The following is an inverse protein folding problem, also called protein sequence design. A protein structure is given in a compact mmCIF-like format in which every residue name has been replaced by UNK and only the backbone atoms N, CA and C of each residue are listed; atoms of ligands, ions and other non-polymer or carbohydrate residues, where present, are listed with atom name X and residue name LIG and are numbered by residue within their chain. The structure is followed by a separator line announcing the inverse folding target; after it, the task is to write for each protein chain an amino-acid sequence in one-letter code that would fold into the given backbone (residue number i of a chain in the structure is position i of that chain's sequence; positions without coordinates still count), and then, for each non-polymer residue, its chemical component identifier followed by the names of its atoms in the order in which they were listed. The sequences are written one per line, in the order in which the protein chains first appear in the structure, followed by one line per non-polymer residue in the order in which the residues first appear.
data_IF_218069805631
#
_entry.id   IF_218069805631
#
_cell.length_a   1.000
_cell.length_b   1.000
_cell.length_c   1.000
_cell.angle_alpha   90.00
_cell.angle_beta   90.00
_cell.angle_gamma   90.00
#
_symmetry.space_group_name_H-M   'P 1'
#
loop_
_entity.id
_entity.type
_entity.pdbx_description
1 polymer ?
#
# COMPACT_ATOMS: atom_id res chain seq x y z
N UNK A 1 -6.19 22.39 -4.65
CA UNK A 1 -5.34 21.52 -3.24
C UNK A 1 -5.19 20.70 -3.72
N UNK A 2 -5.84 19.28 -3.76
CA UNK A 2 -5.64 18.09 -3.86
C UNK A 2 -4.18 17.90 -4.34
N UNK A 3 -4.43 17.81 -6.01
CA UNK A 3 -3.18 17.98 -6.77
C UNK A 3 -1.89 18.43 -6.04
N UNK A 4 -1.93 19.42 -5.61
CA UNK A 4 -0.48 20.07 -5.51
C UNK A 4 -0.12 19.41 -4.38
N UNK A 5 -0.81 18.60 -2.87
CA UNK A 5 -0.99 18.08 -2.15
C UNK A 5 0.07 16.61 -2.50
N UNK A 6 -0.27 15.76 -3.57
CA UNK A 6 -0.13 14.98 -4.30
C UNK A 6 1.10 15.16 -4.75
N UNK A 7 1.74 16.47 -5.74
CA UNK A 7 2.83 16.23 -6.55
C UNK A 7 3.69 16.40 -5.05
N UNK A 8 3.84 17.04 -4.38
CA UNK A 8 4.55 17.50 -3.15
C UNK A 8 4.83 16.24 -2.22
N UNK A 9 4.06 15.16 -1.95
CA UNK A 9 4.37 13.83 -1.56
C UNK A 9 4.89 13.12 -2.15
N UNK A 10 4.28 12.93 -3.59
CA UNK A 10 5.55 12.38 -4.85
C UNK A 10 6.97 12.81 -4.45
N UNK A 11 7.48 14.19 -4.37
CA UNK A 11 8.39 14.68 -4.36
C UNK A 11 9.39 14.57 -3.18
N UNK A 12 8.36 14.58 -2.12
CA UNK A 12 8.97 14.20 -0.51
C UNK A 12 9.60 12.82 -0.68
N UNK A 13 8.66 12.08 -0.96
CA UNK A 13 8.67 10.31 -1.23
C UNK A 13 10.29 9.88 -1.87
N UNK A 14 10.27 10.85 -3.11
CA UNK A 14 11.34 10.22 -3.61
C UNK A 14 12.68 10.83 -3.78
N UNK A 15 12.04 11.95 -2.94
CA UNK A 15 13.52 12.70 -1.89
C UNK A 15 14.21 11.92 -1.61
N UNK A 16 13.47 10.87 -0.73
CA UNK A 16 14.00 9.76 0.01
C UNK A 16 14.16 8.29 -0.02
N UNK A 17 13.30 8.09 -0.93
CA UNK A 17 12.96 6.25 -0.89
C UNK A 17 12.78 5.60 -2.03
N UNK A 18 12.45 6.57 -3.56
CA UNK A 18 12.17 6.00 -4.39
C UNK A 18 10.89 5.23 -4.75
N UNK A 19 9.89 5.57 -4.21
CA UNK A 19 8.69 4.71 -3.38
C UNK A 19 7.42 5.51 -4.38
N UNK A 20 7.68 6.95 -4.57
CA UNK A 20 6.39 7.18 -5.94
C UNK A 20 6.59 7.29 -7.43
N UNK A 21 5.62 7.47 -8.05
CA UNK A 21 6.01 7.80 -9.51
C UNK A 21 7.08 8.69 -10.04
N UNK A 22 7.91 8.69 -10.75
CA UNK A 22 9.08 9.77 -11.27
C UNK A 22 8.15 10.77 -12.08
N UNK A 23 8.37 11.93 -11.30
CA UNK A 23 7.27 13.22 -11.94
C UNK A 23 8.50 13.62 -13.26
N UNK A 24 7.62 13.57 -14.48
CA UNK A 24 8.30 14.13 -15.72
C UNK A 24 8.08 16.06 -15.92
N UNK A 25 7.00 15.96 -16.38
CA UNK A 25 6.62 17.55 -15.67
C UNK A 25 5.54 17.66 -14.97
N UNK A 26 5.81 19.03 -14.37
CA UNK A 26 5.11 19.59 -13.28
C UNK A 26 4.56 20.82 -13.88
N UNK A 27 3.04 21.20 -13.94
CA UNK A 27 2.91 22.14 -14.13
C UNK A 27 1.75 22.89 -13.78
N UNK A 28 0.90 23.68 -13.66
CA UNK A 28 -0.10 24.73 -12.53
C UNK A 28 -0.97 24.10 -12.57
N UNK A 29 -1.20 22.95 -13.80
CA UNK A 29 -3.33 22.24 -13.43
C UNK A 29 -2.82 20.90 -13.91
N UNK A 30 -1.75 20.32 -13.87
CA UNK A 30 -1.64 19.19 -14.89
C UNK A 30 0.31 18.70 -14.27
N UNK A 31 0.10 17.15 -13.64
CA UNK A 31 2.06 16.68 -14.05
C UNK A 31 1.69 15.37 -15.09
N UNK A 32 2.95 15.02 -15.08
CA UNK A 32 3.23 13.83 -15.84
C UNK A 32 3.77 12.90 -15.39
N UNK A 33 3.88 11.54 -14.72
CA UNK A 33 4.76 10.85 -14.45
C UNK A 33 4.61 9.33 -14.95
N UNK A 34 6.18 9.25 -15.18
CA UNK A 34 6.24 7.70 -15.57
C UNK A 34 5.34 6.56 -15.37
N UNK A 35 5.45 5.75 -16.40
CA UNK A 35 4.90 4.66 -16.07
C UNK A 35 5.05 3.83 -14.83
N UNK A 36 4.75 3.09 -14.28
CA UNK A 36 5.01 2.46 -12.91
C UNK A 36 4.55 0.90 -13.34
N UNK A 37 4.42 0.10 -14.49
CA UNK A 37 4.62 -0.94 -13.70
C UNK A 37 2.95 -1.54 -13.96
N UNK A 38 2.48 -2.81 -13.51
CA UNK A 38 1.23 -3.30 -13.25
C UNK A 38 0.40 -3.18 -11.65
N UNK A 39 -0.70 -2.94 -11.28
CA UNK A 39 -1.17 -2.36 -10.13
C UNK A 39 -0.89 -4.27 -9.73
N UNK A 40 -0.70 -4.26 -8.64
CA UNK A 40 -0.90 -5.49 -7.70
C UNK A 40 -2.03 -6.36 -7.63
N UNK A 41 -3.49 -5.63 -7.86
CA UNK A 41 -4.46 -6.47 -8.35
C UNK A 41 -4.49 -7.28 -9.46
N UNK A 42 -3.86 -6.36 -10.86
CA UNK A 42 -3.83 -7.22 -11.85
C UNK A 42 -2.58 -8.11 -11.80
N UNK A 43 -1.38 -7.81 -11.32
CA UNK A 43 -0.54 -9.03 -10.98
C UNK A 43 -1.11 -10.28 -10.34
N UNK A 44 -2.08 -10.20 -9.12
CA UNK A 44 -2.88 -11.51 -8.61
C UNK A 44 -3.43 -11.67 -9.47
N UNK A 45 -4.24 -11.48 -10.66
CA UNK A 45 -5.69 -12.13 -11.43
C UNK A 45 -4.74 -12.52 -12.76
N UNK A 46 -3.42 -11.66 -13.36
CA UNK A 46 -2.86 -12.23 -14.31
C UNK A 46 -2.27 -13.18 -14.69
N UNK A 47 -2.52 -14.09 -15.49
CA UNK A 47 -1.75 -15.43 -15.85
C UNK A 47 0.04 -15.08 -15.74
N UNK A 48 0.29 -14.28 -16.75
CA UNK A 48 1.75 -13.62 -16.81
C UNK A 48 2.81 -13.50 -15.96
N UNK A 49 2.06 -13.02 -14.24
CA UNK A 49 2.67 -12.98 -13.25
C UNK A 49 2.54 -13.94 -12.42
N UNK A 50 2.49 -15.08 -12.85
CA UNK A 50 1.83 -16.30 -11.87
C UNK A 50 3.22 -16.35 -11.31
N UNK A 51 4.83 -16.46 -12.04
CA UNK A 51 6.12 -16.50 -11.28
C UNK A 51 6.63 -15.23 -10.66
N UNK A 52 5.97 -14.37 -10.36
CA UNK A 52 6.72 -12.86 -9.47
C UNK A 52 5.30 -12.56 -8.43
N UNK A 53 4.38 -13.26 -8.63
CA UNK A 53 3.34 -12.74 -7.77
C UNK A 53 3.82 -12.80 -6.03
N UNK A 54 3.96 -13.78 -5.80
CA UNK A 54 4.71 -13.79 -4.24
C UNK A 54 6.09 -12.75 -4.17
N UNK A 55 7.16 -12.30 -5.09
CA UNK A 55 8.05 -11.37 -4.77
C UNK A 55 7.50 -10.23 -4.66
N UNK A 56 6.34 -9.85 -5.61
CA UNK A 56 5.71 -8.53 -5.89
C UNK A 56 5.14 -8.42 -4.65
N UNK A 57 4.12 -9.60 -4.11
CA UNK A 57 3.46 -8.75 -2.83
C UNK A 57 4.54 -8.78 -1.21
N UNK A 58 5.55 -9.25 -1.51
CA UNK A 58 6.83 -9.33 -0.41
C UNK A 58 7.25 -7.92 -0.95
N UNK A 59 7.85 -7.46 -1.87
CA UNK A 59 8.36 -6.25 -1.86
C UNK A 59 7.63 -5.12 -1.42
N UNK A 60 6.16 -5.12 -2.23
CA UNK A 60 4.84 -4.40 -1.95
C UNK A 60 5.07 -4.07 0.09
N UNK A 61 4.79 -5.26 0.70
CA UNK A 61 5.32 -5.06 2.15
C UNK A 61 6.17 -4.25 2.31
N UNK A 62 7.13 -4.79 1.93
CA UNK A 62 8.46 -4.64 2.58
C UNK A 62 8.76 -2.75 2.08
N UNK A 63 8.33 -2.29 0.88
CA UNK A 63 7.95 -0.74 0.41
C UNK A 63 6.99 -0.25 1.22
N UNK A 64 6.14 -0.05 1.71
CA UNK A 64 5.12 0.20 2.70
C UNK A 64 6.21 0.25 4.32
N UNK A 65 7.02 -0.90 4.68
CA UNK A 65 7.40 -1.08 6.08
C UNK A 65 8.59 0.48 5.75
N UNK A 66 9.08 0.07 4.50
CA UNK A 66 10.06 1.38 4.48
C UNK A 66 9.72 2.92 4.25
N UNK A 67 8.36 3.31 3.66
CA UNK A 67 7.63 3.99 3.94
C UNK A 67 7.91 5.03 5.36
N UNK A 68 7.21 3.60 5.98
CA UNK A 68 6.65 4.30 7.30
C UNK A 68 7.81 4.33 8.37
N UNK A 69 8.76 3.65 8.25
CA UNK A 69 10.47 3.55 8.52
C UNK A 69 11.06 5.30 8.41
N UNK A 70 10.71 5.76 7.66
CA UNK A 70 11.28 7.03 6.80
C UNK A 70 10.59 8.63 7.71
N UNK A 71 9.31 7.74 8.67
CA UNK A 71 8.44 8.76 9.02
C UNK A 71 7.48 9.08 8.12
N UNK A 72 7.25 8.72 6.92
CA UNK A 72 6.13 9.09 5.68
C UNK A 72 5.08 7.93 5.58
N UNK A 73 3.74 8.38 5.43
CA UNK A 73 2.80 7.26 5.02
C UNK A 73 2.06 7.04 4.07
N UNK A 74 1.04 6.64 3.07
CA UNK A 74 0.14 6.85 1.75
C UNK A 74 -0.83 7.26 2.47
N UNK A 75 -1.64 6.79 3.23
CA UNK A 75 -3.18 7.16 3.46
C UNK A 75 -3.93 6.17 3.38
N UNK A 76 -3.72 5.27 2.27
CA UNK A 76 -4.77 4.59 1.29
C UNK A 76 -4.15 3.73 0.74
N UNK A 77 -3.45 2.39 0.77
CA UNK A 77 -2.46 1.77 0.14
C UNK A 77 -3.07 0.61 -0.17
N UNK A 78 -3.96 0.57 -1.45
CA UNK A 78 -4.96 -0.68 -1.70
C UNK A 78 -3.94 -1.52 -2.90
N UNK A 79 -4.33 -2.83 -2.95
CA UNK A 79 -3.76 -3.46 -4.14
C UNK A 79 -3.44 -2.73 -5.67
N UNK A 80 -4.77 -1.73 -5.99
CA UNK A 80 -4.87 -0.97 -7.39
C UNK A 80 -4.22 0.10 -7.35
N UNK A 81 -3.59 0.90 -5.81
CA UNK A 81 -2.73 1.81 -5.17
C UNK A 81 -1.19 1.87 -5.51
N UNK A 82 -0.57 0.26 -5.78
CA UNK A 82 0.42 -0.30 -5.48
C UNK A 82 1.23 -0.36 -6.96
N UNK A 83 1.80 -0.29 -7.94
CA UNK A 83 2.25 -0.68 -8.98
C UNK A 83 3.57 -1.60 -8.85
N UNK A 84 3.81 -2.74 -9.54
CA UNK A 84 4.75 -3.79 -9.80
C UNK A 84 5.14 -3.87 -11.71
N UNK A 85 6.99 -3.41 -10.90
CA UNK A 85 7.16 -3.42 -12.77
C UNK A 85 8.16 -5.02 -12.87
N UNK A 86 7.81 -5.46 -13.59
CA UNK A 86 7.97 -6.89 -14.06
C UNK A 86 9.99 -6.64 -14.46
N UNK A 87 10.00 -5.62 -14.88
CA UNK A 87 10.93 -6.06 -15.67
C UNK A 87 11.95 -5.54 -14.76
N UNK A 88 11.89 -4.66 -13.57
CA UNK A 88 13.19 -4.52 -13.21
C UNK A 88 12.69 -4.94 -11.12
N UNK A 89 11.84 -5.75 -11.18
CA UNK A 89 10.83 -5.79 -9.90
C UNK A 89 11.05 -4.30 -8.81
N UNK A 90 10.66 -3.63 -9.31
CA UNK A 90 10.39 -2.09 -8.66
C UNK A 90 8.77 -1.80 -8.00
N UNK A 91 8.26 -1.40 -6.84
CA UNK A 91 7.19 -1.23 -6.44
C UNK A 91 7.18 0.16 -6.54
N UNK A 92 6.01 0.34 -7.24
CA UNK A 92 5.54 2.45 -7.02
C UNK A 92 4.46 2.13 -6.37
N UNK A 93 4.04 2.99 -5.25
CA UNK A 93 3.07 3.59 -4.72
C UNK A 93 2.47 4.75 -5.60
N UNK A 94 0.82 4.67 -5.88
CA UNK A 94 0.36 5.31 -6.57
C UNK A 94 -0.99 6.06 -5.92
N UNK A 95 -1.14 7.03 -6.25
CA UNK A 95 -2.60 7.83 -5.59
C UNK A 95 -1.90 8.52 -4.01
N UNK A 96 -1.31 9.24 -4.25
CA UNK A 96 -0.98 9.99 -2.82
C UNK A 96 -1.87 11.30 -2.46
N UNK A 97 -3.19 11.26 -3.00
CA UNK A 97 -4.30 12.38 -2.58
C UNK A 97 -4.70 12.46 -1.21
N UNK A 98 -4.49 11.19 -0.53
CA UNK A 98 -5.18 10.71 0.50
C UNK A 98 -5.07 10.99 2.01
N UNK A 99 -5.66 12.03 2.42
CA UNK A 99 -5.10 13.02 3.60
C UNK A 99 -5.92 12.84 4.75
N UNK A 100 -7.86 12.00 4.63
CA UNK A 100 -8.48 11.70 5.77
C UNK A 100 -7.98 10.54 6.69
N UNK A 101 -8.14 10.81 7.75
CA UNK A 101 -7.97 9.64 8.65
C UNK A 101 -9.55 9.36 8.66
N UNK A 102 -9.64 7.95 9.25
CA UNK A 102 -11.01 7.36 8.94
C UNK A 102 -11.57 7.05 10.58
N UNK A 103 -10.32 7.13 11.22
CA UNK A 103 -10.27 6.50 12.98
C UNK A 103 -9.39 7.20 13.30
N UNK A 104 -9.11 7.35 14.69
CA UNK A 104 -7.87 7.89 15.42
C UNK A 104 -6.92 6.76 15.78
N UNK A 105 -6.15 6.42 14.79
CA UNK A 105 -5.14 5.32 14.86
C UNK A 105 -3.37 6.18 14.02
N UNK A 106 -2.72 5.58 14.43
CA UNK A 106 -1.38 5.94 13.76
C UNK A 106 -1.30 5.46 12.57
N UNK A 107 -0.79 6.40 11.71
CA UNK A 107 -1.07 6.66 10.37
C UNK A 107 -0.42 4.63 9.52
N UNK A 108 0.92 4.56 10.65
CA UNK A 108 1.34 3.35 10.09
C UNK A 108 0.55 1.88 9.97
N UNK A 109 -0.34 2.49 11.35
CA UNK A 109 -1.14 1.05 11.22
C UNK A 109 -2.45 0.99 10.20
N UNK A 110 -2.88 2.42 10.26
CA UNK A 110 -4.22 2.25 9.22
C UNK A 110 -3.72 1.82 7.54
N UNK A 111 -2.61 2.53 7.57
CA UNK A 111 -2.14 2.18 5.96
C UNK A 111 -1.79 0.46 6.08
N UNK A 112 -1.34 -0.58 6.92
CA UNK A 112 -1.01 -1.86 7.09
C UNK A 112 -2.35 -2.49 6.62
N UNK A 113 -3.28 -1.76 7.84
CA UNK A 113 -4.62 -2.50 7.96
C UNK A 113 -5.19 -2.41 6.85
N UNK A 114 -4.94 -1.21 5.69
CA UNK A 114 -5.84 -1.12 4.35
C UNK A 114 -5.12 -2.02 3.43
N UNK A 115 -4.04 -1.67 3.02
CA UNK A 115 -3.18 -2.67 2.38
C UNK A 115 -3.88 -4.18 2.85
N UNK A 116 -3.46 -4.97 4.14
CA UNK A 116 -4.10 -6.15 4.18
C UNK A 116 -5.80 -6.52 3.81
N UNK A 117 -6.39 -5.15 4.66
CA UNK A 117 -7.71 -5.55 3.83
C UNK A 117 -8.07 -5.72 2.60
N UNK A 118 -7.40 -4.99 1.92
CA UNK A 118 -7.50 -4.74 0.41
C UNK A 118 -7.25 -6.17 -0.70
N UNK A 119 -5.98 -7.07 0.35
CA UNK A 119 -6.21 -8.00 -0.22
C UNK A 119 -7.20 -9.32 0.26
N UNK A 120 -7.73 -9.29 1.58
CA UNK A 120 -8.70 -9.91 1.92
C UNK A 120 -10.14 -9.57 0.95
N UNK A 121 -10.46 -8.46 0.90
CA UNK A 121 -11.59 -8.13 0.02
C UNK A 121 -11.39 -8.58 -2.01
N UNK A 122 -10.21 -9.48 -2.20
CA UNK A 122 -10.19 -9.93 -3.40
C UNK A 122 -11.37 -11.13 -3.23
N UNK A 123 -11.65 -11.18 -4.65
CA UNK A 123 -13.25 -12.44 -4.99
C UNK A 123 -11.66 -14.15 -4.21
N UNK A 124 -10.72 -13.82 -4.55
CA UNK A 124 -10.55 -15.35 -4.28
C UNK A 124 -8.83 -14.86 -3.18
N UNK A 125 -9.01 -14.42 -1.98
CA UNK A 125 -7.75 -14.21 -1.19
C UNK A 125 -6.75 -15.44 -0.97
N UNK A 126 -5.53 -14.99 -2.07
CA UNK A 126 -4.90 -16.07 -2.03
C UNK A 126 -3.85 -15.98 -0.57
N UNK A 127 -4.05 -16.70 0.58
CA UNK A 127 -3.34 -16.37 1.23
C UNK A 127 -1.48 -16.80 1.47
N UNK A 128 -1.17 -16.95 0.72
CA UNK A 128 0.61 -17.23 0.37
C UNK A 128 0.44 -15.61 -0.22
N UNK A 129 0.45 -15.27 -0.92
CA UNK A 129 0.19 -13.76 -1.34
C UNK A 129 0.58 -12.96 0.05
N UNK A 130 -0.39 -12.88 1.00
CA UNK A 130 -0.91 -11.96 2.02
C UNK A 130 0.39 -12.85 3.16
N UNK A 131 0.69 -13.61 2.98
CA UNK A 131 1.79 -14.39 4.21
C UNK A 131 3.12 -13.77 3.44
N UNK A 132 3.13 -13.64 2.22
CA UNK A 132 4.58 -12.80 1.20
C UNK A 132 4.25 -11.47 1.71
N UNK A 133 3.33 -10.72 1.36
CA UNK A 133 3.27 -8.97 1.97
C UNK A 133 3.63 -8.96 3.59
N UNK A 134 2.94 -10.20 4.47
CA UNK A 134 3.29 -10.09 5.68
C UNK A 134 4.53 -10.24 5.91
N UNK A 135 5.23 -11.07 5.46
CA UNK A 135 6.86 -11.37 5.51
C UNK A 135 7.74 -10.12 4.88
N UNK A 136 7.45 -9.76 3.68
CA UNK A 136 8.08 -8.03 3.45
C UNK A 136 7.98 -6.79 3.92
N UNK A 137 7.02 -6.64 4.45
CA UNK A 137 6.30 -5.74 5.87
C UNK A 137 7.37 -6.26 7.03
N UNK A 138 7.41 -7.33 7.54
CA UNK A 138 7.77 -7.61 8.84
C UNK A 138 9.56 -7.84 8.71
N UNK A 139 10.02 -7.75 7.55
CA UNK A 139 11.98 -7.91 7.52
C UNK A 139 12.58 -6.49 7.64
N UNK A 140 11.32 -5.22 7.75
CA UNK A 140 12.13 -3.96 8.07
C UNK A 140 12.08 -3.61 9.83
N UNK A 141 13.23 -3.05 9.96
CA UNK A 141 13.69 -2.89 11.47
C UNK A 141 12.42 -2.01 11.76
N UNK A 142 11.78 -2.17 12.85
CA UNK A 142 10.59 -1.43 14.05
C UNK A 142 9.36 -1.77 13.21
N UNK A 143 9.25 -2.93 12.43
CA UNK A 143 7.99 -3.69 11.80
C UNK A 143 6.83 -4.29 12.73
N UNK A 144 7.47 -4.80 13.86
CA UNK A 144 6.98 -5.39 14.95
C UNK A 144 5.95 -4.40 16.12
N UNK A 145 6.37 -3.52 16.30
CA UNK A 145 5.30 -2.04 16.64
C UNK A 145 4.70 -2.21 16.46
N UNK A 146 4.58 -1.86 14.73
CA UNK A 146 3.36 -1.74 13.98
C UNK A 146 2.39 -2.92 14.43
N UNK A 147 2.66 -3.83 13.80
CA UNK A 147 2.52 -5.01 14.50
C UNK A 147 1.25 -5.13 15.46
N UNK A 148 2.12 -5.21 16.29
CA UNK A 148 1.77 -5.37 17.53
C UNK A 148 0.12 -3.78 18.10
N UNK A 149 0.55 -2.83 17.57
CA UNK A 149 -0.54 -1.78 17.34
C UNK A 149 -1.50 -2.06 16.14
N UNK A 150 -1.29 -2.76 15.45
CA UNK A 150 -2.25 -3.14 14.26
C UNK A 150 -3.42 -4.40 15.20
N UNK A 151 -2.44 -5.33 15.98
CA UNK A 151 -3.28 -6.16 16.57
C UNK A 151 -4.34 -5.58 17.77
N UNK A 152 -3.78 -4.88 18.33
CA UNK A 152 -4.41 -3.76 19.38
C UNK A 152 -5.20 -2.98 18.60
N UNK A 153 -5.74 -2.26 17.47
CA UNK A 153 -6.22 -2.22 16.73
C UNK A 153 -7.44 -2.80 16.43
N UNK A 154 -7.13 -3.79 16.10
CA UNK A 154 -8.08 -4.92 15.55
C UNK A 154 -9.03 -5.23 16.47
N UNK A 155 -8.31 -5.26 17.99
CA UNK A 155 -8.91 -6.11 18.25
C UNK A 155 -10.05 -5.09 19.66
N UNK A 156 -9.57 -3.61 19.38
CA UNK A 156 -10.34 -3.04 20.00
C UNK A 156 -12.01 -2.29 19.21
N UNK A 157 -11.34 -2.49 18.02
CA UNK A 157 -12.60 -2.14 17.28
C UNK A 157 -13.48 -3.36 15.95
N UNK A 158 -12.95 -5.10 17.11
CA UNK A 158 -13.86 -5.91 16.29
C UNK A 158 -15.40 -5.76 15.84
N UNK A 159 -16.13 -5.29 17.05
CA UNK A 159 -17.03 -5.36 17.14
C UNK A 159 -17.71 -4.43 15.74
N UNK A 160 -16.89 -3.39 15.32
CA UNK A 160 -17.32 -2.10 14.04
C UNK A 160 -16.68 -3.34 12.63
N UNK A 161 -15.37 -4.15 12.81
CA UNK A 161 -15.25 -4.80 11.73
C UNK A 161 -16.27 -6.05 11.48
N UNK A 162 -17.05 -6.58 12.57
CA UNK A 162 -17.82 -7.75 12.76
C UNK A 162 -19.48 -7.49 11.50
N UNK A 163 -19.53 -5.50 12.12
CA UNK A 163 -20.77 -5.06 11.66
C UNK A 163 -20.63 -4.94 10.18
N UNK A 164 -19.58 -4.05 9.69
CA UNK A 164 -18.86 -3.97 8.64
C UNK A 164 -19.36 -5.17 8.03
N UNK A 165 -18.36 -6.33 8.23
CA UNK A 165 -18.85 -7.34 7.70
C UNK A 165 -19.84 -8.12 7.28
N UNK A 166 -20.66 -7.74 8.30
CA UNK A 166 -22.48 -8.67 7.96
C UNK A 166 -23.06 -7.69 7.04
N UNK A 167 -22.97 -6.66 6.88
CA UNK A 167 -23.17 -5.51 5.89
C UNK A 167 -22.79 -5.24 4.54
N UNK A 168 -21.65 -5.81 4.26
CA UNK A 168 -20.80 -5.93 2.84
C UNK A 168 -21.71 -7.23 2.32
N UNK A 169 -22.42 -6.80 1.39
CA UNK A 169 -23.37 -7.95 0.33
C UNK A 169 -21.88 -8.59 -0.29
N UNK A 170 -22.10 -9.73 -0.64
CA UNK A 170 -21.65 -10.36 -1.21
C UNK A 170 -21.16 -10.33 -2.58
#
# INVERSE_FOLDING_TARGET
AAFWCEAYKIMAVNARLRLAPKLVLLDEDFFVMEAAGNTLQGVAKEAEYADVRQEAFEKAGQGLARLHAAGLHHGRPALRDIAYDREDGTITLLDWENEKKFVDAPAPVLDLFLFLHSCFREEWPDNALIDAAVAGYGSVEGSDQVFTALKAFIADHHTLFAVCHALTPF
#
